data_IF_784915440995
#
_entry.id   IF_784915440995
#
_cell.length_a   1.000
_cell.length_b   1.000
_cell.length_c   1.000
_cell.angle_alpha   90.00
_cell.angle_beta   90.00
_cell.angle_gamma   90.00
#
_symmetry.space_group_name_H-M   'P 1'
#
loop_
_entity.id
_entity.type
_entity.pdbx_description
1 polymer ?
#
# COMPACT_ATOMS: atom_id res chain seq x y z
N UNK A 1 -4.14 -4.21 -15.75
CA UNK A 1 -5.18 -4.35 -14.76
C UNK A 1 -5.20 -3.23 -13.54
N UNK A 2 -6.26 -3.38 -12.39
CA UNK A 2 -6.33 -2.39 -11.50
C UNK A 2 -7.37 -3.13 -9.91
N UNK A 3 -6.56 -3.23 -8.88
CA UNK A 3 -7.55 -3.62 -8.02
C UNK A 3 -6.64 -3.27 -6.37
N UNK A 4 -8.02 -2.77 -5.53
CA UNK A 4 -7.93 -2.41 -4.61
C UNK A 4 -7.67 -3.06 -3.33
N UNK A 5 -6.81 -3.15 -2.61
CA UNK A 5 -6.71 -3.66 -0.81
C UNK A 5 -6.40 -2.82 0.33
N UNK A 6 -7.28 -2.88 1.02
CA UNK A 6 -6.66 -2.55 2.41
C UNK A 6 -5.97 -2.52 3.27
N UNK A 7 -4.94 -1.70 4.12
CA UNK A 7 -3.45 -1.84 4.40
C UNK A 7 -4.48 -2.05 6.04
N UNK A 8 -4.28 -3.28 6.27
CA UNK A 8 -4.44 -3.29 7.88
C UNK A 8 -3.07 -2.95 9.09
N UNK A 9 -3.57 -1.76 9.87
CA UNK A 9 -2.37 -1.68 10.58
C UNK A 9 -2.03 -3.49 12.12
N UNK A 10 -1.20 -3.12 11.91
CA UNK A 10 -0.66 -4.47 12.59
C UNK A 10 -0.25 -4.40 13.82
N UNK A 11 -0.46 -4.02 15.08
CA UNK A 11 -0.45 -3.32 16.34
C UNK A 11 0.57 -2.46 16.29
N UNK A 12 1.13 -1.79 17.23
CA UNK A 12 1.58 -0.14 17.24
C UNK A 12 2.85 0.00 16.43
N UNK A 13 3.37 -0.41 15.61
CA UNK A 13 4.76 -0.75 14.73
C UNK A 13 4.72 -0.90 13.60
N UNK A 14 4.03 -1.20 12.85
CA UNK A 14 3.94 -1.30 11.44
C UNK A 14 2.57 -2.04 11.37
N UNK A 15 2.37 -2.09 9.41
CA UNK A 15 1.32 -2.77 8.39
C UNK A 15 1.94 -4.16 8.55
N UNK A 16 0.77 -4.84 8.18
CA UNK A 16 0.71 -6.73 7.57
C UNK A 16 0.41 -6.22 5.93
N UNK A 17 1.34 -6.25 5.42
CA UNK A 17 1.53 -6.24 3.91
C UNK A 17 2.93 -6.56 2.99
N UNK A 18 2.37 -6.76 1.99
CA UNK A 18 3.32 -6.88 1.00
C UNK A 18 4.06 -5.55 0.05
N UNK A 19 3.52 -4.52 0.48
CA UNK A 19 3.82 -3.48 0.21
C UNK A 19 5.67 -3.43 0.44
N UNK A 20 6.76 -2.38 -0.39
CA UNK A 20 8.09 -2.12 0.06
C UNK A 20 7.82 -1.19 1.17
N UNK A 21 8.62 -1.55 2.87
CA UNK A 21 8.60 -0.86 3.53
C UNK A 21 8.79 0.94 3.25
N UNK A 22 9.53 1.19 2.23
CA UNK A 22 9.69 2.49 1.71
C UNK A 22 8.46 3.47 1.52
N UNK A 23 7.57 3.16 1.19
CA UNK A 23 6.29 3.36 0.94
C UNK A 23 5.33 3.46 1.78
N UNK A 24 5.87 3.18 3.35
CA UNK A 24 4.58 2.67 3.85
C UNK A 24 5.36 3.78 5.37
N UNK A 25 6.86 4.60 5.60
CA UNK A 25 7.39 5.26 5.68
C UNK A 25 6.62 6.36 6.39
N UNK A 26 6.08 7.29 5.18
CA UNK A 26 5.17 8.59 4.72
C UNK A 26 4.09 8.37 5.42
N UNK A 27 4.06 6.76 5.72
CA UNK A 27 2.10 6.96 6.60
C UNK A 27 1.98 7.43 7.73
N UNK A 28 0.70 8.12 8.65
CA UNK A 28 0.60 8.20 9.64
C UNK A 28 0.23 7.42 10.69
N UNK A 29 1.45 6.82 11.55
CA UNK A 29 0.08 5.73 12.45
C UNK A 29 -0.51 5.78 12.58
N UNK A 30 -1.03 7.07 13.03
CA UNK A 30 -2.15 6.98 13.57
C UNK A 30 -3.62 6.64 13.29
N UNK A 31 -3.71 7.14 11.85
CA UNK A 31 -4.56 6.65 10.73
C UNK A 31 -4.70 4.83 10.57
N UNK A 32 -5.83 4.56 10.56
CA UNK A 32 -6.08 3.11 10.98
C UNK A 32 -6.32 2.75 9.68
N UNK A 33 -6.69 3.15 8.57
CA UNK A 33 -7.72 2.78 7.32
C UNK A 33 -6.59 3.60 5.86
N UNK A 34 -5.85 2.72 5.58
CA UNK A 34 -4.92 3.34 4.29
C UNK A 34 -5.81 1.94 2.94
N UNK A 35 -6.00 2.76 1.74
CA UNK A 35 -6.37 2.68 0.74
C UNK A 35 -5.21 2.42 -0.26
N UNK A 36 -4.97 0.89 -0.27
CA UNK A 36 -3.60 0.71 -1.63
C UNK A 36 -4.44 0.33 -2.94
N UNK A 37 -3.56 1.25 -3.99
CA UNK A 37 -4.30 1.10 -5.13
C UNK A 37 -3.06 0.32 -6.31
N UNK A 38 -3.33 -0.74 -6.05
CA UNK A 38 -1.85 -1.58 -7.13
C UNK A 38 -2.43 -1.47 -8.76
N UNK A 39 -1.75 -1.11 -9.63
CA UNK A 39 -1.85 -1.08 -11.15
C UNK A 39 -0.67 -1.34 -12.04
N UNK A 40 -1.38 -2.53 -12.84
CA UNK A 40 -0.57 -3.21 -13.28
C UNK A 40 -0.46 -2.57 -14.79
N UNK A 41 1.23 -1.90 -14.87
CA UNK A 41 1.19 -1.32 -16.54
C UNK A 41 1.71 -2.59 -17.26
N UNK A 42 0.74 -2.82 -18.52
CA UNK A 42 0.75 -3.74 -18.94
C UNK A 42 1.95 -3.34 -20.59
N UNK A 43 1.97 -2.06 -20.62
CA UNK A 43 3.08 -1.41 -21.75
C UNK A 43 4.60 -1.72 -21.37
N UNK A 44 4.90 -1.30 -19.64
CA UNK A 44 6.14 -1.54 -19.15
C UNK A 44 5.99 -2.28 -18.92
N UNK A 45 5.54 -3.25 -18.13
CA UNK A 45 5.71 -4.85 -17.52
C UNK A 45 5.90 -4.24 -15.78
N UNK A 46 4.80 -3.28 -15.29
CA UNK A 46 5.74 -2.85 -14.00
C UNK A 46 4.15 -2.53 -13.55
N UNK A 47 4.23 -3.40 -11.83
CA UNK A 47 3.01 -2.87 -10.71
C UNK A 47 3.54 -1.14 -10.42
N UNK A 48 2.42 -0.36 -10.04
CA UNK A 48 2.27 0.61 -9.54
C UNK A 48 2.15 0.48 -8.15
N UNK A 49 1.68 1.03 -6.96
CA UNK A 49 1.42 0.99 -6.02
C UNK A 49 1.15 2.59 -6.12
N UNK A 50 0.17 3.23 -5.16
CA UNK A 50 -0.31 4.53 -4.96
C UNK A 50 -1.30 4.11 -3.53
N UNK A 51 -1.03 5.11 -2.15
CA UNK A 51 -1.47 4.92 -1.06
C UNK A 51 -2.45 5.88 -1.27
N UNK A 52 -3.31 5.86 -0.69
CA UNK A 52 -5.03 7.13 -0.36
C UNK A 52 -4.92 6.79 1.07
#
# INVERSE_FOLDING_TARGET
MKFRTKLWKRGKIGFATTVPHIVILNLNPEEKDFRVIWEFNEKVGKWTVKLE
#
